data_IF_585565557687
#
_entry.id   IF_585565557687
#
_cell.length_a   1.000
_cell.length_b   1.000
_cell.length_c   1.000
_cell.angle_alpha   90.00
_cell.angle_beta   90.00
_cell.angle_gamma   90.00
#
_symmetry.space_group_name_H-M   'P 1'
#
loop_
_entity.id
_entity.type
_entity.pdbx_description
1 polymer ?
#
# COMPACT_ATOMS: atom_id res chain seq x y z
N UNK A 1 -13.15 -9.16 -10.25
CA UNK A 1 -12.16 -9.83 -9.35
C UNK A 1 -10.66 -9.93 -10.58
N UNK A 2 -9.75 -9.18 -9.83
CA UNK A 2 -8.60 -9.63 -11.09
C UNK A 2 -7.98 -10.95 -10.54
N UNK A 3 -8.00 -11.37 -11.94
CA UNK A 3 -7.11 -12.62 -11.58
C UNK A 3 -5.29 -12.34 -10.88
N UNK A 4 -4.93 -12.69 -9.97
CA UNK A 4 -3.65 -12.71 -9.16
C UNK A 4 -2.47 -12.38 -10.16
N UNK A 5 -2.51 -12.67 -11.74
CA UNK A 5 -1.45 -13.18 -12.36
C UNK A 5 -1.47 -11.41 -13.07
N UNK A 6 -3.13 -11.02 -13.32
CA UNK A 6 -3.24 -10.07 -14.28
C UNK A 6 -2.96 -8.83 -13.12
N UNK A 7 -3.13 -8.81 -11.99
CA UNK A 7 -2.76 -7.47 -11.02
C UNK A 7 -1.26 -7.97 -10.70
N UNK A 8 -0.56 -8.31 -11.04
CA UNK A 8 0.94 -8.69 -10.64
C UNK A 8 1.69 -7.61 -11.39
N UNK A 9 0.68 -8.21 -13.11
CA UNK A 9 1.44 -7.63 -13.98
C UNK A 9 0.92 -5.91 -14.33
N UNK A 10 -0.27 -5.25 -14.00
CA UNK A 10 -0.85 -4.48 -13.61
C UNK A 10 0.28 -3.24 -12.95
N UNK A 11 0.75 -3.99 -11.96
CA UNK A 11 1.57 -3.29 -10.85
C UNK A 11 2.84 -3.15 -11.37
N UNK A 12 3.74 -4.31 -11.88
CA UNK A 12 4.82 -4.22 -12.48
C UNK A 12 5.12 -3.78 -14.29
N UNK A 13 4.24 -4.70 -15.13
CA UNK A 13 4.34 -4.91 -16.15
C UNK A 13 3.34 -4.47 -17.12
N UNK A 14 3.04 -2.98 -17.28
CA UNK A 14 1.82 -2.63 -17.98
C UNK A 14 1.47 -3.06 -19.05
N UNK A 15 0.44 -3.46 -19.49
CA UNK A 15 0.52 -3.97 -21.17
C UNK A 15 -0.03 -3.08 -22.48
N UNK A 16 0.52 -2.08 -22.02
CA UNK A 16 0.48 -1.01 -22.95
C UNK A 16 2.04 -0.66 -23.80
N UNK A 17 2.28 -0.36 -24.73
CA UNK A 17 3.30 0.02 -25.60
C UNK A 17 4.60 1.18 -25.19
N UNK A 18 3.58 1.83 -24.44
CA UNK A 18 4.34 2.92 -22.99
C UNK A 18 4.82 2.45 -21.98
N UNK A 19 5.06 1.18 -21.62
CA UNK A 19 5.34 0.77 -20.57
C UNK A 19 6.32 1.72 -19.15
N UNK A 20 7.31 1.79 -20.09
CA UNK A 20 8.25 2.52 -19.30
C UNK A 20 7.89 3.92 -18.89
N UNK A 21 6.82 4.38 -19.26
CA UNK A 21 6.83 6.03 -19.09
C UNK A 21 5.56 5.76 -17.67
N UNK A 22 5.17 4.42 -17.41
CA UNK A 22 3.89 4.29 -16.43
C UNK A 22 4.56 3.62 -15.12
N UNK A 23 5.50 2.78 -15.23
CA UNK A 23 6.02 2.33 -14.00
C UNK A 23 7.38 3.14 -13.78
N UNK A 24 8.07 3.89 -12.64
CA UNK A 24 9.13 4.79 -12.06
C UNK A 24 10.28 3.60 -11.89
N UNK A 25 9.64 2.80 -10.64
CA UNK A 25 9.96 2.06 -10.09
C UNK A 25 9.40 0.76 -9.76
N UNK A 26 9.69 -0.67 -9.96
CA UNK A 26 9.20 -1.50 -9.40
C UNK A 26 10.37 -2.70 -8.20
N UNK A 27 9.55 -3.11 -7.61
CA UNK A 27 10.47 -4.36 -6.62
C UNK A 27 9.47 -5.77 -5.65
N UNK A 28 9.88 -6.31 -5.27
CA UNK A 28 9.68 -7.61 -4.83
C UNK A 28 10.22 -7.88 -3.37
N UNK A 29 9.46 -8.75 -2.41
CA UNK A 29 9.82 -9.20 -1.40
C UNK A 29 9.70 -10.95 -0.95
N UNK A 30 10.54 -11.31 -0.14
CA UNK A 30 10.21 -13.00 -0.05
C UNK A 30 9.40 -13.93 -1.25
N UNK A 31 10.59 -14.02 -2.03
CA UNK A 31 10.35 -14.71 -2.98
C UNK A 31 11.53 -15.29 -3.30
N UNK A 32 11.29 -16.56 -3.35
CA UNK A 32 12.62 -17.70 -4.22
C UNK A 32 13.29 -17.64 -5.28
N UNK A 33 12.86 -17.61 -6.33
CA UNK A 33 13.33 -16.66 -7.89
C UNK A 33 13.30 -14.98 -7.90
N UNK A 34 14.29 -14.66 -8.45
CA UNK A 34 14.16 -13.29 -9.06
C UNK A 34 14.02 -12.55 -10.51
N UNK A 35 13.03 -13.52 -10.86
CA UNK A 35 12.71 -12.89 -12.72
C UNK A 35 11.03 -12.65 -12.11
N UNK A 36 11.37 -11.79 -12.89
CA UNK A 36 9.42 -11.47 -13.14
C UNK A 36 8.23 -12.44 -12.85
N UNK A 37 8.62 -13.59 -14.04
CA UNK A 37 8.31 -14.22 -14.55
C UNK A 37 7.96 -15.37 -13.13
N UNK A 38 9.30 -16.03 -12.71
CA UNK A 38 9.00 -16.63 -11.37
C UNK A 38 8.56 -16.49 -10.30
N UNK A 39 8.31 -15.20 -10.22
CA UNK A 39 7.88 -14.33 -8.76
C UNK A 39 6.29 -14.40 -9.04
N UNK A 40 6.16 -13.92 -10.31
CA UNK A 40 4.50 -14.27 -10.61
C UNK A 40 3.67 -15.76 -10.73
N UNK A 41 4.42 -16.27 -10.85
CA UNK A 41 4.54 -17.89 -10.78
C UNK A 41 4.23 -18.63 -9.50
N UNK A 42 5.02 -18.27 -8.51
CA UNK A 42 5.47 -18.55 -7.15
C UNK A 42 4.17 -17.66 -6.25
N UNK A 43 3.93 -16.40 -6.65
CA UNK A 43 2.70 -15.52 -6.01
C UNK A 43 1.24 -16.47 -6.06
N UNK A 44 1.29 -17.29 -7.74
CA UNK A 44 0.00 -17.48 -8.24
C UNK A 44 -0.06 -19.02 -7.25
N UNK A 45 0.93 -19.52 -7.46
CA UNK A 45 0.84 -21.04 -6.83
C UNK A 45 0.86 -20.99 -5.10
N UNK A 46 1.47 -20.10 -4.83
CA UNK A 46 0.96 -19.77 -3.13
C UNK A 46 -0.48 -19.66 -2.77
N UNK A 47 -0.77 -18.74 -3.28
CA UNK A 47 -2.00 -18.29 -3.13
C UNK A 47 -3.37 -19.33 -3.77
N UNK A 48 -2.96 -20.08 -4.37
CA UNK A 48 -3.43 -21.47 -4.70
C UNK A 48 -4.00 -21.98 -3.56
N UNK A 49 -3.01 -22.22 -2.49
CA UNK A 49 -2.83 -23.36 -1.67
C UNK A 49 -3.87 -22.98 -0.50
N UNK A 50 -4.20 -21.48 -0.71
CA UNK A 50 -5.33 -20.89 0.22
C UNK A 50 -7.26 -21.52 -0.24
N UNK A 51 -7.15 -22.68 0.35
CA UNK A 51 -8.33 -23.23 -0.43
C UNK A 51 -9.85 -22.70 0.38
N UNK A 52 -9.32 -21.68 1.47
CA UNK A 52 -10.48 -21.19 2.78
C UNK A 52 -10.71 -19.51 2.64
N UNK A 53 -9.75 -18.90 1.61
CA UNK A 53 -10.06 -17.58 1.39
C UNK A 53 -9.68 -17.15 0.25
N UNK A 54 -11.13 -16.08 -0.29
CA UNK A 54 -12.04 -16.04 -1.66
C UNK A 54 -10.93 -14.70 -1.85
N UNK A 55 -10.11 -13.92 -1.05
CA UNK A 55 -8.95 -12.61 -1.39
C UNK A 55 -7.47 -13.49 -0.88
N UNK A 56 -7.23 -14.71 -1.14
CA UNK A 56 -5.42 -14.59 -0.75
C UNK A 56 -4.69 -13.86 -0.77
N UNK A 57 -5.02 -12.51 -1.75
CA UNK A 57 -4.00 -11.21 -1.98
C UNK A 57 -4.39 -10.65 -2.22
N UNK A 58 -4.00 -9.33 -1.14
CA UNK A 58 -4.66 -8.00 -0.45
C UNK A 58 -4.01 -6.87 -1.68
N UNK A 59 -3.99 -5.67 -2.00
CA UNK A 59 -3.91 -4.97 -2.77
C UNK A 59 -3.81 -3.63 -1.94
N UNK A 60 -2.93 -2.82 -1.88
CA UNK A 60 -2.83 -1.46 -1.18
C UNK A 60 -2.33 -0.03 -2.08
N UNK A 61 -2.49 0.47 -1.84
CA UNK A 61 -2.25 1.91 -2.94
C UNK A 61 -2.10 2.73 -1.42
N UNK A 62 -0.60 3.34 -1.62
CA UNK A 62 -0.13 4.64 -1.48
C UNK A 62 -0.03 6.04 -2.44
N UNK A 63 -0.28 7.36 -2.08
CA UNK A 63 -0.01 8.15 -2.98
C UNK A 63 0.61 9.46 -2.03
N UNK A 64 1.26 9.68 -3.33
CA UNK A 64 2.36 10.95 -2.72
C UNK A 64 1.17 12.42 -3.10
N UNK A 65 1.71 13.42 -2.73
CA UNK A 65 0.71 14.97 -2.88
C UNK A 65 1.47 15.42 -3.96
N UNK A 66 0.39 16.18 -4.96
CA UNK A 66 1.02 17.08 -6.14
C UNK A 66 2.62 17.53 -5.99
N UNK A 67 3.06 16.93 -6.89
CA UNK A 67 4.78 17.64 -6.89
C UNK A 67 5.57 17.12 -5.68
N UNK A 68 5.29 15.99 -5.29
CA UNK A 68 5.92 15.01 -4.83
C UNK A 68 6.32 14.09 -5.52
N UNK A 69 7.74 14.13 -5.59
CA UNK A 69 8.29 12.58 -6.19
C UNK A 69 9.59 12.39 -5.48
N UNK A 70 8.78 10.61 -4.57
CA UNK A 70 9.55 10.01 -4.16
C UNK A 70 11.02 8.93 -5.19
N UNK A 71 12.10 8.90 -4.66
CA UNK A 71 13.13 7.95 -4.92
C UNK A 71 12.96 6.49 -4.65
N UNK A 72 13.44 5.85 -5.54
CA UNK A 72 13.25 4.71 -5.37
C UNK A 72 13.75 3.90 -3.91
N UNK A 73 14.46 4.54 -2.98
CA UNK A 73 14.60 4.09 -1.83
C UNK A 73 13.76 4.73 -0.80
N UNK A 74 13.28 5.86 -1.22
CA UNK A 74 12.08 6.13 -0.68
C UNK A 74 10.66 5.28 -0.35
N UNK A 75 10.65 4.85 -1.92
CA UNK A 75 9.52 3.76 -1.97
C UNK A 75 9.77 2.46 -1.41
N UNK A 76 10.79 1.92 -1.62
CA UNK A 76 11.32 0.57 -0.81
C UNK A 76 11.25 0.80 0.58
N UNK A 77 11.45 2.13 1.53
CA UNK A 77 11.53 1.97 3.16
C UNK A 77 10.20 2.00 3.19
N UNK A 78 9.11 2.60 2.33
CA UNK A 78 7.58 2.85 2.77
C UNK A 78 7.04 1.25 2.64
N UNK A 79 7.31 0.41 1.77
CA UNK A 79 7.05 -0.92 1.89
C UNK A 79 7.74 -1.62 2.65
N UNK A 80 8.87 -1.77 3.10
CA UNK A 80 9.64 -1.98 4.38
C UNK A 80 8.77 -2.26 5.57
N UNK A 81 8.32 -0.59 5.82
CA UNK A 81 7.63 0.14 6.93
C UNK A 81 6.45 -0.20 7.05
N UNK A 82 5.23 -0.66 5.63
CA UNK A 82 4.39 -1.51 5.45
C UNK A 82 4.35 -2.96 6.03
N UNK A 83 4.98 -3.31 5.30
CA UNK A 83 5.20 -5.17 5.61
C UNK A 83 5.26 -5.05 7.52
N UNK A 84 6.59 -4.63 8.31
CA UNK A 84 6.82 -4.28 9.35
C UNK A 84 5.30 -4.35 10.35
N UNK A 85 4.87 -2.76 9.94
CA UNK A 85 3.73 -2.33 10.69
C UNK A 85 2.40 -3.58 10.19
N UNK A 86 2.11 -4.14 9.31
CA UNK A 86 1.09 -4.90 8.83
C UNK A 86 1.31 -6.19 9.48
N UNK A 87 2.69 -6.62 10.06
CA UNK A 87 2.70 -8.07 10.77
C UNK A 87 3.36 -8.39 9.24
N UNK A 88 3.90 -8.43 7.88
CA UNK A 88 3.79 -9.39 6.95
C UNK A 88 5.08 -9.51 5.92
N UNK A 89 6.21 -9.04 7.11
CA UNK A 89 7.57 -9.14 6.93
C UNK A 89 7.99 -10.05 5.88
N UNK A 90 7.37 -11.41 6.34
CA UNK A 90 7.81 -12.98 5.77
C UNK A 90 6.73 -13.16 4.45
N UNK A 91 5.63 -12.39 4.03
CA UNK A 91 4.90 -12.42 3.38
C UNK A 91 5.46 -12.15 1.51
N UNK A 92 5.34 -12.97 0.85
CA UNK A 92 5.47 -12.58 -0.86
C UNK A 92 4.60 -11.41 -1.41
N UNK A 93 5.25 -10.29 -1.35
CA UNK A 93 4.63 -8.72 -1.58
C UNK A 93 5.48 -8.15 -3.43
N UNK A 94 4.99 -7.76 -4.04
CA UNK A 94 5.27 -7.27 -5.26
C UNK A 94 4.45 -5.75 -5.23
N UNK A 95 5.46 -4.68 -5.84
CA UNK A 95 5.19 -3.51 -6.01
C UNK A 95 5.49 -2.53 -7.27
N UNK A 96 5.14 -1.61 -7.18
CA UNK A 96 5.56 -0.57 -8.49
C UNK A 96 4.99 0.52 -8.02
N UNK A 97 5.81 1.73 -8.58
CA UNK A 97 5.67 3.02 -8.43
C UNK A 97 5.21 3.39 -9.46
N UNK A 98 3.62 3.65 -9.77
CA UNK A 98 3.48 4.68 -10.51
C UNK A 98 3.32 6.20 -11.00
N UNK A 99 3.63 6.73 -12.44
CA UNK A 99 4.06 7.80 -12.78
C UNK A 99 3.02 8.53 -13.66
N UNK A 100 1.98 7.70 -13.99
CA UNK A 100 1.28 8.38 -15.50
C UNK A 100 0.24 9.03 -14.70
N UNK A 101 -0.35 9.48 -13.87
CA UNK A 101 -1.31 10.45 -13.03
C UNK A 101 -0.26 11.50 -12.71
N UNK A 102 -1.27 12.44 -12.13
CA UNK A 102 -0.42 13.99 -11.36
C UNK A 102 0.08 13.18 -10.63
N UNK A 103 -0.27 12.64 -9.98
CA UNK A 103 -0.10 12.08 -8.17
C UNK A 103 1.43 10.38 -8.28
N UNK A 104 2.34 10.47 -8.00
CA UNK A 104 2.88 9.65 -8.00
C UNK A 104 2.06 8.23 -6.88
N UNK A 105 1.76 7.09 -7.38
CA UNK A 105 1.28 6.37 -6.41
C UNK A 105 1.75 4.44 -6.11
N UNK A 106 2.49 4.11 -5.18
CA UNK A 106 2.62 2.49 -5.28
C UNK A 106 1.38 1.64 -4.51
N UNK A 107 1.82 0.76 -5.95
CA UNK A 107 0.82 -0.17 -5.37
C UNK A 107 1.19 -1.07 -5.14
N UNK A 108 0.80 -1.83 -4.27
CA UNK A 108 1.83 -3.19 -3.25
C UNK A 108 0.73 -4.04 -3.08
N UNK A 109 1.07 -5.52 -3.41
CA UNK A 109 0.23 -6.66 -3.72
C UNK A 109 0.69 -7.40 -3.13
N UNK A 110 0.46 -8.21 -1.74
CA UNK A 110 0.74 -8.61 -0.63
C UNK A 110 -0.33 -10.14 -0.67
N UNK A 111 0.96 -11.73 -1.12
CA UNK A 111 0.04 -12.58 -0.66
C UNK A 111 0.19 -13.14 1.09
N UNK A 112 -0.96 -13.03 1.44
CA UNK A 112 -1.64 -13.29 2.81
C UNK A 112 -1.24 -14.53 3.57
N UNK A 113 -1.15 -15.49 2.60
CA UNK A 113 -0.78 -16.59 2.65
C UNK A 113 0.84 -16.95 3.02
N UNK A 114 1.10 -17.08 4.33
CA UNK A 114 2.50 -17.23 4.71
C UNK A 114 3.33 -18.46 3.51
N UNK A 115 4.44 -17.72 2.98
CA UNK A 115 5.10 -19.19 2.51
C UNK A 115 5.75 -20.28 3.08
N UNK A 116 5.92 -20.32 4.32
CA UNK A 116 6.39 -21.03 4.90
C UNK A 116 5.34 -22.09 5.92
N UNK A 117 5.06 -21.33 6.64
CA UNK A 117 3.60 -21.83 7.64
C UNK A 117 2.23 -22.53 7.11
N UNK A 118 1.98 -21.66 5.53
CA UNK A 118 0.87 -21.80 5.12
C UNK A 118 -0.36 -21.46 5.46
N UNK A 119 -0.53 -20.81 6.96
CA UNK A 119 -1.15 -19.86 7.47
C UNK A 119 -1.37 -18.35 6.88
N UNK A 120 -2.72 -18.27 6.82
CA UNK A 120 -3.54 -17.07 5.88
C UNK A 120 -3.64 -15.84 6.75
N UNK A 121 -2.83 -14.55 6.65
CA UNK A 121 -3.05 -13.59 7.44
C UNK A 121 -4.36 -12.92 7.67
N UNK A 122 -4.94 -12.80 8.77
CA UNK A 122 -6.61 -12.57 8.60
C UNK A 122 -7.30 -10.95 8.11
N UNK A 123 -7.81 -10.65 7.57
CA UNK A 123 -7.72 -9.22 7.46
C UNK A 123 -8.23 -8.66 8.26
N UNK A 124 -8.24 -7.37 9.55
CA UNK A 124 -8.60 -6.33 10.54
C UNK A 124 -9.27 -5.44 10.08
N UNK A 125 -10.40 -5.50 9.55
CA UNK A 125 -10.57 -3.86 8.35
C UNK A 125 -10.35 -2.68 9.62
N UNK A 126 -10.94 -2.85 10.46
CA UNK A 126 -10.65 -1.81 11.78
C UNK A 126 -9.14 -1.66 11.90
N UNK A 127 -8.06 -2.35 12.03
CA UNK A 127 -7.11 -2.46 12.71
C UNK A 127 -6.06 -1.80 11.11
N UNK A 128 -6.31 -2.30 9.93
CA UNK A 128 -5.76 -2.26 8.80
C UNK A 128 -5.83 -1.40 8.66
N UNK A 129 -7.04 -0.12 8.27
CA UNK A 129 -7.12 1.31 8.13
C UNK A 129 -6.57 1.76 9.10
N UNK A 130 -6.70 1.61 10.91
CA UNK A 130 -5.68 2.41 11.51
C UNK A 130 -4.11 2.40 11.38
N UNK A 131 -3.44 1.15 10.93
CA UNK A 131 -2.51 0.89 10.62
C UNK A 131 -2.06 1.90 9.10
N UNK A 132 -2.74 1.83 8.17
CA UNK A 132 -2.34 2.68 6.98
C UNK A 132 -2.13 3.81 7.26
N UNK A 133 -3.10 4.39 8.11
CA UNK A 133 -3.11 5.91 8.21
C UNK A 133 -1.87 6.62 9.42
N UNK A 134 -1.34 5.33 9.99
CA UNK A 134 0.18 5.13 10.92
C UNK A 134 1.11 5.37 9.99
N UNK A 135 1.60 4.11 8.76
CA UNK A 135 2.22 4.05 8.11
C UNK A 135 2.61 5.61 7.87
N UNK A 136 1.42 6.30 6.78
CA UNK A 136 1.56 7.25 6.09
C UNK A 136 2.15 8.52 7.20
N UNK A 137 1.74 8.51 8.62
CA UNK A 137 2.46 9.75 9.10
C UNK A 137 3.90 9.32 9.57
N UNK A 138 3.91 7.96 10.09
CA UNK A 138 5.55 7.56 10.05
C UNK A 138 6.49 8.34 9.07
N UNK A 139 5.79 7.71 7.45
CA UNK A 139 6.41 7.92 6.33
C UNK A 139 6.90 9.49 5.82
N UNK A 140 5.34 10.08 5.85
CA UNK A 140 5.74 11.79 6.02
C UNK A 140 6.71 12.21 6.98
N UNK A 141 6.75 11.90 8.03
CA UNK A 141 7.85 12.44 8.91
C UNK A 141 9.34 11.71 8.78
N UNK A 142 9.84 10.58 8.63
CA UNK A 142 10.78 10.16 8.54
C UNK A 142 11.04 10.72 6.79
N UNK A 143 10.33 10.70 5.77
CA UNK A 143 11.01 11.20 4.23
C UNK A 143 11.05 12.27 4.26
N UNK A 144 10.17 13.69 5.14
CA UNK A 144 9.84 14.65 4.98
C UNK A 144 9.27 15.53 4.12
N UNK A 145 8.02 14.30 3.76
CA UNK A 145 6.80 15.11 3.14
C UNK A 145 6.13 15.70 3.98
N UNK A 146 5.21 16.64 2.94
CA UNK A 146 3.92 17.60 3.29
C UNK A 146 3.09 16.16 4.41
N UNK A 147 2.51 16.67 5.51
CA UNK A 147 1.64 15.79 5.70
C UNK A 147 0.37 16.38 5.31
N UNK A 148 -0.58 15.26 5.17
CA UNK A 148 -2.13 15.21 4.51
C UNK A 148 -2.86 16.11 5.16
N UNK A 149 -4.02 16.72 3.99
CA UNK A 149 -4.91 17.56 4.95
C UNK A 149 -5.35 16.92 6.16
N UNK A 150 -5.82 16.94 7.38
CA UNK A 150 -6.62 16.31 8.27
C UNK A 150 -5.61 14.62 8.54
N UNK A 151 -4.56 14.67 8.63
CA UNK A 151 -3.83 13.56 8.80
C UNK A 151 -4.56 13.31 10.40
N UNK A 152 -5.07 11.65 10.63
CA UNK A 152 -5.64 10.64 11.59
C UNK A 152 -4.60 10.92 12.77
N UNK A 153 -3.43 10.89 12.31
CA UNK A 153 -2.07 10.83 13.61
C UNK A 153 -1.12 11.61 13.06
N UNK A 154 -0.53 11.79 13.98
CA UNK A 154 0.77 12.64 13.98
C UNK A 154 2.03 12.05 14.65
N UNK A 155 3.29 12.03 14.36
CA UNK A 155 4.50 11.75 15.13
C UNK A 155 5.04 12.93 15.79
N UNK A 156 4.95 12.18 17.01
CA UNK A 156 5.35 13.61 18.27
C UNK A 156 6.63 13.48 17.89
N UNK A 157 7.26 14.46 18.83
CA UNK A 157 8.69 14.87 19.03
C UNK A 157 9.42 13.57 19.57
N UNK A 158 8.80 12.87 20.31
CA UNK A 158 9.88 11.66 21.16
C UNK A 158 9.18 10.22 20.28
N UNK A 159 8.68 10.28 19.28
CA UNK A 159 8.31 9.41 18.37
C UNK A 159 7.34 9.28 18.10
N UNK A 160 6.12 8.71 19.40
CA UNK A 160 5.26 8.44 19.39
C UNK A 160 3.98 8.81 18.53
N UNK A 161 3.00 8.09 18.27
CA UNK A 161 1.63 8.76 17.55
C UNK A 161 0.59 8.97 18.32
N UNK A 162 0.38 10.26 17.70
CA UNK A 162 -0.73 10.53 18.78
C UNK A 162 -1.88 10.38 17.35
N UNK A 163 -3.32 10.25 17.92
CA UNK A 163 -4.07 10.39 17.10
C UNK A 163 -4.70 11.71 17.32
N UNK A 164 -4.89 11.80 16.03
CA UNK A 164 -5.24 13.72 15.92
C UNK A 164 -7.25 13.66 16.11
N UNK A 165 -7.62 14.58 16.97
CA UNK A 165 -9.64 14.65 16.65
C UNK A 165 -9.58 14.78 15.41
N UNK A 166 -10.90 14.51 15.58
CA UNK A 166 -11.52 14.60 13.79
C UNK A 166 -12.08 15.98 13.94
N UNK A 167 -11.74 17.04 13.47
CA UNK A 167 -12.50 18.14 13.33
C UNK A 167 -14.66 17.73 13.37
N UNK A 168 -15.04 18.81 14.07
CA UNK A 168 -16.55 18.83 14.54
C UNK A 168 -17.24 18.91 13.03
N UNK A 169 -17.63 17.95 12.38
CA UNK A 169 -18.34 18.23 11.18
C UNK A 169 -19.59 19.36 11.62
N UNK A 170 -19.10 20.62 10.90
CA UNK A 170 -20.08 21.52 11.19
C UNK A 170 -21.00 21.17 9.98
N UNK A 171 -22.13 21.13 10.69
CA UNK A 171 -23.65 21.31 9.92
C UNK A 171 -23.46 22.52 9.36
N UNK A 172 -24.14 22.16 7.99
CA UNK A 172 -24.22 24.22 7.35
C UNK A 172 -25.96 24.42 8.10
N UNK A 173 -25.77 25.31 9.01
CA UNK A 173 -26.50 26.25 9.40
C UNK A 173 -27.58 26.26 8.43
N UNK A 174 -28.93 25.28 8.45
CA UNK A 174 -29.58 26.04 7.46
C UNK A 174 -30.55 27.37 8.10
N UNK A 175 -30.01 28.23 7.00
CA UNK A 175 -31.04 29.31 6.90
C UNK A 175 -32.99 28.56 6.92
N UNK A 176 -33.47 29.21 7.54
CA UNK A 176 -34.64 29.25 7.63
C UNK A 176 -34.60 30.26 6.50
N UNK A 177 -35.62 29.53 5.57
CA UNK A 177 -36.41 30.83 4.71
C UNK A 177 -37.65 31.32 5.48
N UNK A 178 -37.39 32.41 5.66
CA UNK A 178 -38.27 32.94 6.50
C UNK A 178 -39.58 33.86 5.12
N UNK A 179 -40.33 33.15 5.51
CA UNK A 179 -41.56 33.25 4.96
C UNK A 179 -42.49 34.86 5.05
#
# INVERSE_FOLDING_TARGET
VWQIGDLVDYIRYPHNTNAQEKIAHAGSRNFFTTTYTGQKVEMIALAEESIHSNMPVSHWIFSWQENEQPTRAQVDELVDVFLERMGLNEHQTVYGLHCNTENYHVHIAVNRMHPLTLKVAQPHKGFDIEEAHKIVAVVEQKQGWASEQNPRYTVLENGELARNRRPKRVQPRQEALAV
#
